data_IF_728141336360
#
_entry.id   IF_728141336360
#
_cell.length_a   1.000
_cell.length_b   1.000
_cell.length_c   1.000
_cell.angle_alpha   90.00
_cell.angle_beta   90.00
_cell.angle_gamma   90.00
#
_symmetry.space_group_name_H-M   'P 1'
#
loop_
_entity.id
_entity.type
_entity.pdbx_description
1 polymer ?
#
# COMPACT_ATOMS: atom_id res chain seq x y z
N UNK A 1 17.46 -23.20 -0.63
CA UNK A 1 17.36 -24.23 0.23
C UNK A 1 16.37 -23.16 1.40
N UNK A 2 15.99 -24.27 2.16
CA UNK A 2 14.67 -23.44 3.07
C UNK A 2 15.05 -23.22 4.37
N UNK A 3 15.22 -21.34 4.73
CA UNK A 3 15.34 -21.39 6.03
C UNK A 3 14.45 -21.62 7.11
N UNK A 4 15.31 -21.77 8.60
CA UNK A 4 14.81 -22.35 9.49
C UNK A 4 13.95 -21.11 10.23
N UNK A 5 12.67 -21.47 10.83
CA UNK A 5 12.21 -20.83 11.93
C UNK A 5 12.84 -19.63 12.54
N UNK A 6 14.34 -19.76 13.27
CA UNK A 6 15.29 -19.30 14.06
C UNK A 6 15.76 -18.33 13.07
N UNK A 7 16.38 -18.86 12.02
CA UNK A 7 17.04 -17.91 11.24
C UNK A 7 16.05 -16.91 10.30
N UNK A 8 15.17 -17.28 10.51
CA UNK A 8 13.60 -15.82 9.68
C UNK A 8 13.60 -14.80 10.79
N UNK A 9 13.45 -16.09 12.11
CA UNK A 9 13.19 -14.48 13.41
C UNK A 9 14.51 -13.96 13.50
N UNK A 10 15.84 -14.17 13.39
CA UNK A 10 16.51 -13.09 13.41
C UNK A 10 17.07 -12.37 12.33
N UNK A 11 16.37 -12.97 11.18
CA UNK A 11 16.16 -11.82 10.41
C UNK A 11 15.45 -10.56 10.46
N UNK A 12 14.11 -11.19 10.39
CA UNK A 12 13.34 -9.85 10.84
C UNK A 12 13.43 -8.99 12.18
N UNK A 13 14.10 -9.68 13.17
CA UNK A 13 14.82 -8.96 14.11
C UNK A 13 15.93 -7.46 13.58
N UNK A 14 16.57 -8.26 13.01
CA UNK A 14 17.82 -7.33 12.66
C UNK A 14 16.81 -5.82 11.35
N UNK A 15 15.96 -6.51 10.54
CA UNK A 15 15.18 -5.79 9.70
C UNK A 15 14.51 -4.49 10.30
N UNK A 16 14.15 -5.09 11.66
CA UNK A 16 12.76 -3.65 12.66
C UNK A 16 13.90 -3.23 13.37
N UNK A 17 15.05 -3.49 13.46
CA UNK A 17 16.43 -2.45 14.11
C UNK A 17 16.82 -1.48 12.52
N UNK A 18 16.78 -2.19 11.71
CA UNK A 18 17.04 -1.34 10.46
C UNK A 18 16.22 0.03 9.91
N UNK A 19 14.73 -0.43 10.12
CA UNK A 19 13.40 0.34 10.21
C UNK A 19 12.87 0.77 10.85
N UNK A 20 13.84 0.95 12.03
CA UNK A 20 12.80 1.56 13.32
C UNK A 20 12.78 3.19 13.04
N UNK A 21 13.84 3.64 12.91
CA UNK A 21 13.17 5.02 12.73
C UNK A 21 12.43 5.56 11.43
N UNK A 22 12.17 4.54 10.65
CA UNK A 22 11.04 5.08 9.79
C UNK A 22 9.34 4.48 10.29
N UNK A 23 9.49 3.49 10.96
CA UNK A 23 8.34 2.89 11.76
C UNK A 23 8.09 3.84 12.55
N UNK A 24 9.04 4.45 13.59
CA UNK A 24 8.76 5.65 14.27
C UNK A 24 7.76 6.70 13.34
N UNK A 25 8.80 7.64 12.08
CA UNK A 25 8.19 8.21 11.79
C UNK A 25 6.34 8.02 10.95
N UNK A 26 6.38 6.90 11.01
CA UNK A 26 4.85 6.23 10.42
C UNK A 26 4.14 6.04 11.43
N UNK A 27 4.46 6.02 12.76
CA UNK A 27 3.58 6.12 14.11
C UNK A 27 2.78 7.76 14.28
N UNK A 28 4.28 8.19 13.69
CA UNK A 28 4.04 10.08 14.55
C UNK A 28 2.81 10.15 13.68
N UNK A 29 3.08 9.84 12.01
CA UNK A 29 1.97 10.69 11.21
C UNK A 29 0.18 10.07 11.13
N UNK A 30 0.39 8.62 11.40
CA UNK A 30 -0.33 7.68 12.11
C UNK A 30 -1.43 8.26 13.30
N UNK A 31 -0.52 8.63 14.14
CA UNK A 31 -1.09 9.53 15.30
C UNK A 31 -1.62 10.66 15.14
N UNK A 32 -1.11 12.08 14.20
CA UNK A 32 -1.66 12.98 13.58
C UNK A 32 -2.99 13.03 13.25
N UNK A 33 -3.06 11.70 11.73
CA UNK A 33 -4.43 11.29 11.45
C UNK A 33 -5.60 11.10 12.38
N UNK A 34 -4.99 10.47 13.37
CA UNK A 34 -6.45 9.89 14.34
C UNK A 34 -6.45 10.85 15.59
N UNK A 35 -6.10 12.70 14.75
CA UNK A 35 -6.36 13.21 16.03
C UNK A 35 -5.38 13.67 17.10
N UNK A 36 -4.34 12.69 17.61
CA UNK A 36 -3.57 12.43 18.84
C UNK A 36 -2.17 13.28 18.17
N UNK A 37 -2.03 15.01 18.62
CA UNK A 37 -1.17 15.58 18.42
C UNK A 37 -0.14 16.06 19.58
N UNK A 38 -0.57 15.26 20.44
CA UNK A 38 0.59 15.09 21.82
C UNK A 38 1.70 14.87 21.81
N UNK A 39 1.87 14.01 20.85
CA UNK A 39 3.55 13.55 20.64
C UNK A 39 4.00 14.36 19.34
N UNK A 40 3.80 14.96 18.73
CA UNK A 40 4.01 15.74 17.57
C UNK A 40 4.17 17.32 18.33
N UNK A 41 3.14 17.72 18.61
CA UNK A 41 3.07 19.08 19.32
C UNK A 41 3.07 18.96 21.05
N UNK A 42 3.85 18.69 21.87
CA UNK A 42 3.43 18.54 23.42
C UNK A 42 3.45 20.01 23.94
N UNK A 43 4.10 20.91 23.31
CA UNK A 43 3.51 22.20 23.86
C UNK A 43 2.78 22.63 23.89
N UNK A 44 1.13 22.31 23.17
CA UNK A 44 0.05 22.60 22.82
C UNK A 44 -0.64 21.97 23.89
N UNK A 45 0.10 21.01 24.79
CA UNK A 45 -1.54 20.02 25.35
C UNK A 45 -0.93 20.77 26.81
N UNK A 46 -1.12 21.11 27.43
CA UNK A 46 -0.79 21.27 28.79
C UNK A 46 -1.60 20.88 29.66
N UNK A 47 -1.58 20.40 31.17
CA UNK A 47 -2.76 20.15 31.95
C UNK A 47 -3.97 21.36 32.10
N UNK A 48 -3.53 22.09 31.78
CA UNK A 48 -4.73 23.27 31.94
C UNK A 48 -5.63 23.29 30.48
N UNK A 49 -5.23 22.73 29.73
CA UNK A 49 -5.74 22.50 27.98
C UNK A 49 -5.37 21.02 27.38
N UNK A 50 -6.05 19.57 28.31
CA UNK A 50 -5.90 18.51 28.25
C UNK A 50 -5.86 17.97 26.95
N UNK A 51 -7.18 18.89 25.89
CA UNK A 51 -7.44 18.65 24.55
C UNK A 51 -8.30 19.49 24.01
N UNK A 52 -7.57 20.33 22.91
CA UNK A 52 -7.84 20.98 21.96
C UNK A 52 -8.94 20.46 21.33
N UNK A 53 -10.38 20.97 20.79
CA UNK A 53 -11.52 20.26 20.05
C UNK A 53 -10.45 20.90 18.37
N UNK A 54 -9.72 19.75 18.14
CA UNK A 54 -9.34 19.73 16.45
C UNK A 54 -10.30 19.45 15.75
N UNK A 55 -10.60 20.18 14.98
CA UNK A 55 -11.49 19.37 13.83
C UNK A 55 -10.56 18.41 12.88
N UNK A 56 -10.72 17.32 12.86
CA UNK A 56 -9.88 16.09 12.14
C UNK A 56 -9.15 16.53 10.28
N UNK A 57 -9.06 17.90 10.02
CA UNK A 57 -9.45 18.49 8.61
C UNK A 57 -7.82 17.55 8.02
N UNK A 58 -6.67 17.39 8.60
CA UNK A 58 -5.53 16.41 7.69
C UNK A 58 -6.64 15.11 7.52
N UNK A 59 -7.12 14.43 8.27
CA UNK A 59 -7.30 12.89 7.86
C UNK A 59 -9.23 13.14 6.67
N UNK A 60 -9.47 14.23 7.18
CA UNK A 60 -10.93 14.48 5.85
C UNK A 60 -9.58 15.03 4.46
N UNK A 61 -9.28 15.63 4.18
CA UNK A 61 -7.88 15.79 3.24
C UNK A 61 -7.52 15.09 2.88
N UNK A 62 -7.29 13.62 3.57
CA UNK A 62 -6.18 12.77 3.00
C UNK A 62 -7.64 11.73 2.37
N UNK A 63 -8.04 11.04 2.87
CA UNK A 63 -9.31 10.71 2.33
C UNK A 63 -9.91 11.34 0.83
N UNK A 64 -9.53 12.61 1.15
CA UNK A 64 -10.38 12.89 -0.07
C UNK A 64 -9.05 12.81 -1.20
N UNK A 65 -8.44 13.08 -0.85
CA UNK A 65 -6.83 13.05 -1.66
C UNK A 65 -7.09 11.07 -2.30
N UNK A 66 -7.13 9.78 -1.13
CA UNK A 66 -7.60 8.66 -1.90
C UNK A 66 -8.10 8.28 -2.59
N UNK A 67 -9.57 9.20 -2.42
CA UNK A 67 -10.82 8.96 -3.02
C UNK A 67 -10.08 9.68 -4.86
N UNK A 68 -9.77 10.58 -4.96
CA UNK A 68 -9.33 11.24 -5.57
C UNK A 68 -8.08 10.08 -6.70
N UNK A 69 -6.92 9.43 -5.98
CA UNK A 69 -5.57 8.52 -6.65
C UNK A 69 -6.17 7.16 -6.34
N UNK A 70 -7.06 6.69 -5.76
CA UNK A 70 -7.93 5.37 -6.46
C UNK A 70 -8.30 4.52 -7.21
N UNK A 71 -8.48 5.28 -8.60
CA UNK A 71 -9.59 4.98 -9.71
C UNK A 71 -7.86 4.17 -10.53
N UNK A 72 -8.11 3.09 -10.68
CA UNK A 72 -7.00 2.44 -11.12
C UNK A 72 -6.84 2.91 -13.01
N UNK A 73 -6.04 2.99 -13.66
CA UNK A 73 -5.59 3.01 -14.77
C UNK A 73 -6.11 1.62 -15.86
N UNK A 74 -6.64 1.83 -17.09
CA UNK A 74 -6.61 0.82 -17.95
C UNK A 74 -5.84 0.57 -18.15
N UNK A 75 -5.70 -1.46 -18.54
CA UNK A 75 -4.43 -1.77 -18.86
C UNK A 75 -4.54 -2.05 -20.37
N UNK A 76 -3.90 -1.56 -21.33
CA UNK A 76 -4.11 -1.82 -22.61
C UNK A 76 -2.76 -2.23 -23.40
N UNK A 77 -2.29 -3.19 -23.37
CA UNK A 77 -1.11 -4.01 -24.66
C UNK A 77 -1.20 -3.76 -25.99
N UNK A 78 -0.37 -2.53 -26.00
CA UNK A 78 -0.12 -2.80 -27.69
C UNK A 78 0.43 -3.71 -28.62
N UNK A 79 0.11 -4.14 -29.73
CA UNK A 79 0.79 -5.11 -30.64
C UNK A 79 2.42 -4.33 -31.05
N UNK A 80 3.79 -5.41 -30.67
CA UNK A 80 5.17 -4.51 -31.15
C UNK A 80 5.29 -4.60 -32.48
N UNK A 81 4.37 -5.10 -33.47
CA UNK A 81 4.13 -4.58 -34.75
C UNK A 81 2.36 -5.18 -35.16
N UNK A 82 2.23 -3.67 -35.54
CA UNK A 82 0.44 -3.43 -36.16
C UNK A 82 0.00 -3.66 -37.13
N UNK A 83 1.24 -4.16 -37.67
CA UNK A 83 0.98 -4.74 -39.59
C UNK A 83 0.67 -6.49 -39.14
N UNK A 84 0.96 -6.75 -38.17
CA UNK A 84 0.93 -8.64 -38.02
C UNK A 84 -0.05 -8.95 -37.40
N UNK A 85 -1.15 -9.62 -37.64
CA UNK A 85 -2.45 -9.99 -37.14
C UNK A 85 -2.03 -10.82 -35.85
N UNK A 86 -1.31 -11.44 -35.90
CA UNK A 86 -0.42 -12.55 -34.38
C UNK A 86 -0.46 -11.57 -33.77
N UNK A 87 0.39 -10.73 -34.05
CA UNK A 87 1.50 -9.46 -33.06
C UNK A 87 -0.27 -8.99 -32.10
N UNK A 88 -1.25 -8.62 -32.96
CA UNK A 88 -2.39 -7.69 -32.46
C UNK A 88 -3.08 -8.86 -31.32
N UNK A 89 -3.32 -9.58 -32.35
CA UNK A 89 -4.56 -10.89 -31.33
C UNK A 89 -3.58 -11.47 -30.45
N UNK A 90 -2.34 -11.59 -29.92
CA UNK A 90 -1.54 -11.78 -28.76
C UNK A 90 -1.57 -10.85 -27.77
N UNK A 91 -1.37 -8.97 -28.57
CA UNK A 91 -1.51 -7.70 -27.66
C UNK A 91 -3.08 -7.73 -26.48
N UNK A 92 -4.01 -8.26 -27.30
CA UNK A 92 -5.40 -8.14 -27.05
C UNK A 92 -5.77 -9.68 -26.01
N UNK A 93 -4.87 -10.32 -26.08
CA UNK A 93 -5.22 -11.61 -25.18
C UNK A 93 -3.86 -11.18 -24.06
N UNK A 94 -2.76 -10.34 -24.24
CA UNK A 94 -2.37 -9.68 -22.85
C UNK A 94 -3.36 -9.02 -22.11
N UNK A 95 -3.92 -8.01 -22.87
CA UNK A 95 -4.79 -7.24 -22.13
C UNK A 95 -5.63 -7.82 -21.30
N UNK A 96 -6.50 -8.91 -22.08
CA UNK A 96 -7.90 -9.55 -21.50
C UNK A 96 -7.31 -10.05 -19.87
N UNK A 97 -5.83 -10.60 -20.16
CA UNK A 97 -4.92 -11.52 -19.06
C UNK A 97 -5.11 -10.30 -18.36
N UNK A 98 -4.54 -9.33 -18.13
CA UNK A 98 -4.16 -8.68 -17.59
C UNK A 98 -5.33 -7.73 -16.74
N UNK A 99 -6.30 -7.70 -17.34
CA UNK A 99 -7.43 -6.95 -16.88
C UNK A 99 -8.37 -7.87 -16.24
N UNK A 100 -8.33 -9.20 -16.44
CA UNK A 100 -8.56 -10.71 -15.76
C UNK A 100 -8.00 -10.80 -14.23
N UNK A 101 -6.55 -10.36 -14.16
CA UNK A 101 -6.28 -10.07 -12.67
C UNK A 101 -6.69 -9.41 -12.25
N UNK A 102 -6.54 -7.86 -12.64
CA UNK A 102 -7.38 -6.96 -11.51
C UNK A 102 -8.60 -7.65 -11.08
N UNK A 103 -9.26 -7.80 -11.61
CA UNK A 103 -10.53 -8.02 -11.50
C UNK A 103 -10.88 -8.86 -10.42
N UNK A 104 -10.31 -10.22 -10.47
CA UNK A 104 -10.14 -11.03 -10.14
C UNK A 104 -9.24 -10.74 -8.65
N UNK A 105 -8.27 -10.40 -8.49
CA UNK A 105 -7.95 -9.72 -7.29
C UNK A 105 -8.58 -8.05 -6.63
N UNK A 106 -9.59 -7.98 -6.99
CA UNK A 106 -10.66 -7.12 -6.40
C UNK A 106 -9.45 -5.79 -6.45
N UNK A 107 -8.80 -5.41 -7.19
CA UNK A 107 -7.38 -4.56 -7.15
C UNK A 107 -8.31 -3.09 -7.31
N UNK A 108 -9.21 -2.80 -7.78
CA UNK A 108 -10.24 -1.33 -7.93
C UNK A 108 -10.45 -1.40 -5.93
N UNK A 109 -11.68 -2.28 -5.57
CA UNK A 109 -11.55 -1.66 -4.02
C UNK A 109 -9.88 -1.60 -3.14
N UNK A 110 -8.90 -2.68 -3.22
CA UNK A 110 -7.65 -2.04 -2.85
C UNK A 110 -7.45 -1.38 -2.92
N UNK A 111 -6.96 -0.35 -4.09
CA UNK A 111 -6.68 0.53 -4.31
C UNK A 111 -7.04 1.83 -3.39
N UNK A 112 -8.46 1.92 -3.13
CA UNK A 112 -8.99 3.09 -2.30
C UNK A 112 -7.51 2.86 -1.01
N UNK A 113 -7.82 1.86 -0.28
CA UNK A 113 -6.96 1.50 0.82
C UNK A 113 -5.56 1.81 0.71
N UNK A 114 -5.24 1.35 -0.76
CA UNK A 114 -3.61 1.35 -0.63
C UNK A 114 -3.28 2.98 -0.98
N UNK A 115 -4.05 3.94 -1.50
CA UNK A 115 -4.38 5.86 -1.71
C UNK A 115 -3.87 5.89 -0.42
N UNK A 116 -4.77 5.48 0.18
CA UNK A 116 -4.94 6.30 2.01
C UNK A 116 -3.75 5.79 2.77
N UNK A 117 -2.89 4.83 2.43
CA UNK A 117 -1.94 4.18 2.66
C UNK A 117 -0.69 4.84 2.51
N UNK A 118 -0.53 5.13 0.84
CA UNK A 118 0.29 5.65 0.08
C UNK A 118 0.40 7.23 1.15
N UNK A 119 -0.93 7.97 1.30
CA UNK A 119 -1.03 9.28 1.78
C UNK A 119 -0.30 9.47 2.93
N UNK A 120 -0.42 8.58 3.78
CA UNK A 120 -0.07 8.45 5.31
C UNK A 120 1.10 8.15 5.25
N UNK A 121 1.94 7.00 5.01
CA UNK A 121 3.04 6.30 4.98
C UNK A 121 4.31 6.56 3.87
N UNK A 122 3.59 7.17 3.13
CA UNK A 122 4.93 7.53 1.58
C UNK A 122 4.90 6.81 0.99
N UNK A 123 4.46 5.03 0.67
CA UNK A 123 4.69 4.31 0.01
C UNK A 123 3.51 3.15 0.13
N UNK A 124 3.33 2.72 -1.20
CA UNK A 124 2.51 1.46 -1.14
C UNK A 124 3.13 0.55 -2.09
N UNK A 125 2.75 -1.30 -1.21
CA UNK A 125 3.50 -2.26 -1.23
C UNK A 125 2.13 -2.97 -1.79
N UNK A 126 2.62 -3.59 -3.18
CA UNK A 126 1.95 -4.22 -3.52
C UNK A 126 2.56 -5.99 -3.61
N UNK A 127 1.87 -6.91 -3.52
CA UNK A 127 2.82 -8.58 -3.28
C UNK A 127 1.59 -9.60 -4.22
N UNK A 128 1.79 -10.54 -4.76
CA UNK A 128 1.98 -11.37 -6.17
C UNK A 128 1.63 -12.71 -4.57
N UNK A 129 0.61 -13.36 -4.53
CA UNK A 129 0.36 -14.45 -4.02
C UNK A 129 -0.59 -15.59 -4.38
N UNK A 130 0.12 -16.97 -4.38
CA UNK A 130 -0.63 -17.69 -5.05
C UNK A 130 -2.46 -18.27 -4.64
N UNK A 131 -3.33 -18.10 -4.81
CA UNK A 131 -4.58 -18.62 -4.66
C UNK A 131 -4.47 -20.36 -4.77
N UNK A 132 -4.49 -20.74 -3.93
CA UNK A 132 -4.68 -22.23 -4.03
C UNK A 132 -5.67 -22.80 -4.10
N UNK A 133 -6.82 -22.51 -3.88
CA UNK A 133 -8.16 -22.65 -3.77
C UNK A 133 -8.57 -22.66 -5.46
N UNK A 134 -7.92 -21.57 -6.42
CA UNK A 134 -8.29 -21.12 -7.63
C UNK A 134 -7.64 -21.70 -8.77
N UNK A 135 -6.51 -21.61 -7.95
CA UNK A 135 -4.73 -22.27 -8.73
C UNK A 135 -4.48 -20.47 -9.76
N UNK A 136 -4.86 -19.59 -9.37
CA UNK A 136 -4.17 -18.15 -10.13
C UNK A 136 -3.44 -17.44 -9.10
N UNK A 137 -2.32 -16.72 -9.62
CA UNK A 137 -1.68 -15.03 -8.70
C UNK A 137 -2.91 -14.05 -8.12
N UNK A 138 -2.94 -13.85 -7.36
CA UNK A 138 -3.96 -12.64 -6.99
C UNK A 138 -2.56 -11.86 -6.50
N UNK A 139 -3.14 -10.81 -6.78
CA UNK A 139 -2.53 -9.31 -6.42
C UNK A 139 -3.54 -8.58 -4.89
N UNK A 140 -2.24 -8.67 -4.19
CA UNK A 140 -2.72 -7.41 -3.17
C UNK A 140 -2.19 -6.71 -2.49
N UNK A 141 -2.46 -5.44 -2.26
CA UNK A 141 -2.06 -4.61 -1.69
C UNK A 141 -1.89 -4.55 0.32
N UNK A 142 -0.53 -4.51 0.44
CA UNK A 142 -0.08 -4.69 1.88
C UNK A 142 0.02 -3.50 2.92
N UNK A 143 -0.66 -3.44 3.75
CA UNK A 143 -0.18 -1.98 4.84
C UNK A 143 1.83 -2.07 4.85
N UNK A 144 1.96 -1.44 4.01
CA UNK A 144 3.61 -0.84 4.79
C UNK A 144 4.11 -0.42 5.98
N UNK A 145 2.97 -0.35 7.29
CA UNK A 145 3.74 -0.83 8.28
C UNK A 145 4.15 -2.30 9.19
N UNK A 146 4.93 -2.56 9.06
CA UNK A 146 5.52 -3.67 9.53
C UNK A 146 5.61 -4.51 8.14
N UNK A 147 5.72 -4.23 7.06
CA UNK A 147 6.68 -4.23 6.21
C UNK A 147 8.31 -4.17 6.11
N UNK A 148 8.87 -4.85 5.82
CA UNK A 148 10.31 -4.68 5.84
C UNK A 148 10.94 -5.38 4.56
N UNK A 149 11.09 -4.47 3.29
CA UNK A 149 11.96 -4.73 2.46
C UNK A 149 13.32 -5.21 2.30
N UNK A 150 13.64 -6.39 2.13
CA UNK A 150 14.97 -6.64 1.74
C UNK A 150 15.57 -6.20 1.03
N UNK A 151 16.82 -5.28 1.38
CA UNK A 151 18.06 -4.69 0.09
C UNK A 151 18.81 -5.39 -0.19
#
# INVERSE_FOLDING_TARGET
MALSIKEIGAKVARLQTLYAARDGRMRDVLSVRQGDMSKVYPAMFSEEYPRPLVANMIDVAARDLAEAMAPLPSFNCSASNMVSDSARKAADLRSRIANFYVDYSELQVQMYTGADWYNTYGMLIGMIEMDYENNYPRIKIINPFGTYPEI
#
